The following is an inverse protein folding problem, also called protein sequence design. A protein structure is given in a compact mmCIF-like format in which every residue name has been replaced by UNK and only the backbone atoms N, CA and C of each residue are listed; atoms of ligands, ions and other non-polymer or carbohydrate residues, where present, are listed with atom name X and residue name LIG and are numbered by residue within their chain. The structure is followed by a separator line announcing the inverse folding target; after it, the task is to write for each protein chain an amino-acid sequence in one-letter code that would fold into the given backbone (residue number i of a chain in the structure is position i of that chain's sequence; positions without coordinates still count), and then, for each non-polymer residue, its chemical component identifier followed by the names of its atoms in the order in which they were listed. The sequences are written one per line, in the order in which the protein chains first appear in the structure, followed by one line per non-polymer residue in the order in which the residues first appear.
data_IF_486785887635
#
_entry.id   IF_486785887635
#
_cell.length_a   1.000
_cell.length_b   1.000
_cell.length_c   1.000
_cell.angle_alpha   90.00
_cell.angle_beta   90.00
_cell.angle_gamma   90.00
#
_symmetry.space_group_name_H-M   'P 1'
#
loop_
_entity.id
_entity.type
_entity.pdbx_description
1 polymer ?
#
# COMPACT_ATOMS: atom_id res chain seq x y z
N UNK A 1 1.60 -22.16 10.95
CA UNK A 1 1.01 -21.57 10.23
C UNK A 1 0.09 -22.51 9.17
N UNK A 2 -1.45 -22.45 9.63
CA UNK A 2 -2.73 -22.45 9.16
C UNK A 2 -3.57 -21.49 8.38
N UNK A 3 -2.65 -20.59 8.10
CA UNK A 3 -3.60 -19.76 7.34
C UNK A 3 -2.33 -19.09 6.12
N UNK A 4 -2.96 -19.03 4.68
CA UNK A 4 -2.07 -18.18 4.09
C UNK A 4 -2.06 -16.95 3.92
N UNK A 5 -0.83 -16.07 4.34
CA UNK A 5 -0.75 -14.80 4.78
C UNK A 5 -1.07 -13.89 3.83
N UNK A 6 -2.55 -12.65 3.73
CA UNK A 6 -3.22 -12.10 3.16
C UNK A 6 -1.80 -11.41 2.48
N UNK A 7 -0.70 -11.00 2.59
CA UNK A 7 0.54 -10.10 2.17
C UNK A 7 0.61 -10.51 0.84
N UNK A 8 1.15 -11.65 1.15
CA UNK A 8 1.55 -12.60 -0.40
C UNK A 8 0.57 -12.57 -0.80
N UNK A 9 -0.36 -12.68 -0.91
CA UNK A 9 -2.00 -13.06 -2.12
C UNK A 9 -2.29 -11.45 -2.19
N UNK A 10 -2.04 -10.51 -1.56
CA UNK A 10 -2.25 -9.00 -2.60
C UNK A 10 -1.04 -8.68 -3.31
N UNK A 11 -0.08 -9.50 -2.82
CA UNK A 11 1.14 -9.05 -3.78
C UNK A 11 1.24 -10.21 -5.30
N UNK A 12 0.59 -10.95 -5.13
CA UNK A 12 0.23 -11.89 -6.13
C UNK A 12 -1.02 -11.48 -7.55
N UNK A 13 -2.07 -10.95 -6.24
CA UNK A 13 -2.90 -10.03 -7.01
C UNK A 13 -2.40 -9.23 -8.08
N UNK A 14 -1.57 -8.33 -7.58
CA UNK A 14 -1.49 -7.51 -7.89
C UNK A 14 -0.18 -7.21 -9.50
N UNK A 15 0.84 -8.98 -9.37
CA UNK A 15 1.34 -8.84 -10.29
C UNK A 15 0.94 -10.07 -11.44
N UNK A 16 -0.12 -11.14 -11.12
CA UNK A 16 -0.50 -11.47 -11.94
C UNK A 16 0.20 -13.11 -11.62
N UNK A 17 0.77 -13.17 -10.26
CA UNK A 17 1.46 -14.65 -10.10
C UNK A 17 0.60 -15.69 -9.40
N UNK A 18 0.90 -16.92 -9.76
CA UNK A 18 0.15 -18.12 -9.53
C UNK A 18 0.64 -18.63 -7.82
N UNK A 19 1.53 -17.90 -8.06
CA UNK A 19 2.35 -18.29 -6.02
C UNK A 19 3.56 -17.80 -5.70
N UNK A 20 3.71 -17.46 -4.45
CA UNK A 20 4.77 -16.84 -4.25
C UNK A 20 5.27 -17.63 -3.33
N UNK A 21 6.87 -17.45 -2.68
CA UNK A 21 7.71 -18.44 -1.91
C UNK A 21 7.25 -17.35 -0.11
N UNK A 22 7.32 -17.71 0.25
CA UNK A 22 7.49 -16.90 2.23
C UNK A 22 8.57 -17.98 2.69
N UNK A 23 9.51 -16.70 2.53
CA UNK A 23 10.89 -16.99 3.33
C UNK A 23 11.08 -16.34 4.58
N UNK A 24 11.37 -16.86 5.69
CA UNK A 24 11.81 -16.39 7.11
C UNK A 24 13.45 -16.94 7.17
N UNK A 25 13.90 -15.75 7.20
CA UNK A 25 15.71 -16.11 8.08
C UNK A 25 16.04 -15.42 9.23
N UNK A 26 16.50 -16.39 10.15
CA UNK A 26 17.08 -15.62 11.55
C UNK A 26 18.57 -15.70 11.73
N UNK A 27 19.73 -15.28 11.51
CA UNK A 27 20.95 -15.76 11.74
C UNK A 27 21.39 -15.71 13.09
N UNK A 28 20.22 -15.84 13.78
CA UNK A 28 21.18 -16.04 15.31
C UNK A 28 20.74 -17.46 15.68
N UNK A 29 20.12 -18.30 14.94
CA UNK A 29 19.83 -19.99 14.91
C UNK A 29 21.05 -20.57 14.49
N UNK A 30 20.87 -21.75 15.01
CA UNK A 30 21.87 -22.83 13.85
C UNK A 30 21.52 -22.71 12.79
N UNK A 31 22.39 -23.35 12.12
CA UNK A 31 22.09 -23.30 10.17
C UNK A 31 20.72 -24.08 10.16
N UNK A 32 20.72 -24.51 10.48
CA UNK A 32 19.12 -26.12 10.50
C UNK A 32 18.42 -25.15 10.43
N UNK A 33 18.01 -24.53 11.94
CA UNK A 33 17.03 -22.72 12.34
C UNK A 33 16.59 -22.30 11.40
N UNK A 34 17.93 -21.85 11.43
CA UNK A 34 17.73 -20.29 10.17
C UNK A 34 16.88 -19.88 9.10
N UNK A 35 17.12 -20.86 8.61
CA UNK A 35 15.70 -20.59 7.32
C UNK A 35 14.16 -21.57 7.11
N UNK A 36 13.48 -20.98 6.97
CA UNK A 36 12.50 -21.19 6.73
C UNK A 36 11.48 -21.23 5.27
N UNK A 37 10.95 -21.66 4.37
CA UNK A 37 10.58 -21.49 3.07
C UNK A 37 9.10 -22.44 3.17
N UNK A 38 8.27 -21.76 2.65
CA UNK A 38 6.72 -22.22 2.20
C UNK A 38 6.51 -21.36 1.18
N UNK A 39 6.02 -22.26 0.01
CA UNK A 39 5.39 -21.65 -1.06
C UNK A 39 3.54 -21.77 -0.67
N UNK A 40 3.32 -20.47 -1.03
CA UNK A 40 2.11 -20.06 -1.17
C UNK A 40 1.59 -19.86 -2.39
N UNK A 41 0.24 -20.08 -2.23
CA UNK A 41 -0.76 -20.32 -3.28
C UNK A 41 -1.67 -19.20 -3.53
N UNK A 42 -2.31 -18.95 -4.58
CA UNK A 42 -3.09 -18.26 -4.97
C UNK A 42 -4.68 -18.21 -3.86
N UNK A 43 -5.03 -17.99 -3.65
CA UNK A 43 -6.20 -18.75 -2.97
C UNK A 43 -7.52 -17.34 -3.45
N UNK A 44 -8.60 -18.41 -4.10
CA UNK A 44 -9.53 -17.20 -5.04
C UNK A 44 -10.54 -16.61 -3.91
N UNK A 45 -10.92 -17.17 -2.67
CA UNK A 45 -11.70 -16.97 -1.78
C UNK A 45 -11.39 -15.83 -0.94
N UNK A 46 -9.56 -16.11 -0.39
CA UNK A 46 -9.17 -14.88 0.12
C UNK A 46 -8.86 -13.60 -1.08
N UNK A 47 -9.16 -13.79 -2.23
CA UNK A 47 -9.04 -12.86 -3.48
C UNK A 47 -9.92 -11.76 -3.21
N UNK A 48 -11.20 -12.40 -3.39
CA UNK A 48 -12.01 -11.69 -3.00
C UNK A 48 -12.79 -10.68 -1.96
N UNK A 49 -12.09 -11.87 -0.84
CA UNK A 49 -12.40 -11.15 0.65
C UNK A 49 -11.31 -9.25 0.55
N UNK A 50 -10.16 -9.83 -0.19
CA UNK A 50 -9.15 -8.33 0.36
C UNK A 50 -9.51 -7.47 -0.77
N UNK A 51 -10.12 -7.92 -2.27
CA UNK A 51 -10.48 -6.78 -2.98
C UNK A 51 -11.57 -6.24 -2.37
N UNK A 52 -12.83 -6.92 -1.86
CA UNK A 52 -13.55 -6.29 -1.40
C UNK A 52 -13.50 -5.18 -0.13
N UNK A 53 -12.43 -5.71 1.03
CA UNK A 53 -11.92 -4.79 2.15
C UNK A 53 -11.25 -3.55 1.61
N UNK A 54 -10.42 -3.54 0.42
CA UNK A 54 -9.92 -2.41 -0.18
C UNK A 54 -10.49 -1.72 -0.81
N UNK A 55 -11.67 -2.16 -1.73
CA UNK A 55 -12.72 -0.91 -2.08
C UNK A 55 -13.40 0.04 -0.91
N UNK A 56 -13.78 -1.28 0.09
CA UNK A 56 -14.72 -0.42 0.84
C UNK A 56 -13.72 0.87 1.86
N UNK A 57 -12.01 0.33 1.96
CA UNK A 57 -11.19 1.28 2.49
C UNK A 57 -11.24 2.46 1.56
N UNK A 58 -11.00 2.14 0.81
CA UNK A 58 -10.52 3.21 -0.43
C UNK A 58 -12.05 4.62 -0.72
N UNK A 59 -13.34 3.86 -0.56
CA UNK A 59 -14.64 4.15 -0.90
C UNK A 59 -14.29 5.27 0.74
N UNK A 60 -14.18 4.65 1.78
CA UNK A 60 -14.57 5.35 2.83
C UNK A 60 -13.13 6.67 2.94
N UNK A 61 -11.83 6.22 2.41
CA UNK A 61 -11.06 7.67 2.38
C UNK A 61 -11.54 8.92 1.37
N UNK A 62 -11.82 8.45 0.37
CA UNK A 62 -12.20 9.32 -0.58
C UNK A 62 -13.33 9.79 -0.34
N UNK A 63 -14.48 9.40 0.89
CA UNK A 63 -15.98 10.28 0.99
C UNK A 63 -15.08 10.92 2.73
N UNK A 64 -14.27 10.92 2.90
CA UNK A 64 -13.33 11.74 4.35
C UNK A 64 -12.88 12.82 3.47
N UNK A 65 -11.64 12.33 2.67
CA UNK A 65 -11.27 13.24 1.72
C UNK A 65 -12.01 14.42 1.66
N UNK A 66 -13.27 14.04 0.78
CA UNK A 66 -14.29 15.15 0.37
C UNK A 66 -15.30 15.66 1.65
N UNK A 67 -15.46 15.39 2.41
CA UNK A 67 -16.02 15.96 3.63
C UNK A 67 -15.25 16.96 4.37
N UNK A 68 -13.53 17.10 4.37
CA UNK A 68 -12.91 18.03 5.05
C UNK A 68 -12.64 18.74 3.55
N UNK A 69 -12.75 18.56 2.33
CA UNK A 69 -12.22 19.83 1.55
C UNK A 69 -13.44 20.73 1.25
N UNK A 70 -14.88 19.85 1.65
CA UNK A 70 -16.24 20.76 1.57
C UNK A 70 -16.36 21.39 2.32
N UNK A 71 -15.91 21.14 3.95
CA UNK A 71 -16.18 21.69 4.93
C UNK A 71 -15.02 22.90 5.06
N UNK A 72 -13.92 23.15 4.10
CA UNK A 72 -12.82 24.11 3.83
C UNK A 72 -12.98 24.87 3.22
N UNK A 73 -13.86 24.47 2.39
CA UNK A 73 -14.61 25.46 1.23
C UNK A 73 -15.62 26.66 1.68
N UNK A 74 -16.66 25.65 3.10
CA UNK A 74 -17.56 26.24 3.68
C UNK A 74 -16.93 27.79 4.38
N UNK A 75 -15.52 27.16 5.10
CA UNK A 75 -15.38 27.98 6.28
C UNK A 75 -13.90 28.74 5.77
N UNK A 76 -13.81 29.21 4.21
CA UNK A 76 -12.78 29.92 3.63
C UNK A 76 -13.64 31.60 4.08
N UNK A 77 -13.26 32.05 5.13
CA UNK A 77 -13.10 33.64 5.47
C UNK A 77 -12.40 34.00 4.24
N UNK A 78 -12.25 34.76 3.58
CA UNK A 78 -11.55 35.61 2.97
C UNK A 78 -10.20 36.26 3.41
N UNK A 79 -9.81 35.02 3.54
CA UNK A 79 -8.08 35.07 4.01
C UNK A 79 -6.84 35.83 2.74
N UNK A 80 -6.52 37.02 3.03
CA UNK A 80 -5.86 37.62 1.70
C UNK A 80 -4.92 36.40 1.73
N UNK A 81 -4.51 36.14 0.21
CA UNK A 81 -3.91 35.35 -0.70
C UNK A 81 -2.18 35.66 0.10
N UNK A 82 -1.76 34.50 0.68
CA UNK A 82 -0.25 35.01 0.79
C UNK A 82 0.66 34.16 -0.12
N UNK A 83 0.74 35.28 -0.84
CA UNK A 83 1.66 35.10 -2.32
C UNK A 83 2.98 33.80 -1.92
N UNK A 84 2.70 32.80 -2.86
CA UNK A 84 3.36 31.42 -3.21
C UNK A 84 4.26 31.86 -4.22
N UNK A 85 5.44 32.55 -3.62
CA UNK A 85 6.56 32.73 -4.55
C UNK A 85 6.86 31.44 -4.89
N UNK A 86 6.43 30.93 -6.36
CA UNK A 86 7.17 29.71 -7.18
C UNK A 86 8.41 30.48 -7.45
N UNK A 87 9.47 29.74 -6.52
CA UNK A 87 10.78 29.17 -7.11
C UNK A 87 11.31 28.38 -7.77
N UNK A 88 11.20 28.35 -9.19
CA UNK A 88 11.47 27.73 -10.16
C UNK A 88 12.78 27.39 -9.69
N UNK A 89 13.45 26.88 -9.16
CA UNK A 89 14.99 26.13 -10.06
C UNK A 89 14.92 25.01 -10.16
N UNK A 90 15.04 24.51 -11.18
CA UNK A 90 16.48 24.03 -12.37
C UNK A 90 16.54 22.43 -11.87
N UNK A 91 15.99 22.06 -13.26
CA UNK A 91 16.59 20.50 -13.73
C UNK A 91 18.21 20.40 -13.77
N UNK A 92 18.13 20.02 -12.87
CA UNK A 92 19.75 18.67 -12.93
C UNK A 92 19.51 17.36 -13.32
N UNK A 93 20.07 17.57 -14.60
CA UNK A 93 20.33 16.13 -14.85
C UNK A 93 21.10 15.25 -13.92
N UNK A 94 20.49 13.94 -13.59
CA UNK A 94 21.52 12.87 -13.36
C UNK A 94 21.45 11.51 -14.57
N UNK A 95 22.40 11.84 -15.33
CA UNK A 95 23.19 10.85 -16.19
C UNK A 95 24.10 9.65 -15.50
N UNK A 96 23.79 8.55 -15.49
CA UNK A 96 24.70 7.36 -15.42
C UNK A 96 24.56 6.55 -14.08
#
# INVERSE_FOLDING_TARGET
MKENPCFLILTMMCTARAWSDFVSYDNRFPPELAYFQTRVHVDPVLNEEIEQAVHTFLNEIESEMQSIKGKTAIMTCPVRPAEVSINAEKTDSFSM
#
